data_IF_222653382341
#
_entry.id   IF_222653382341
#
_cell.length_a   1.000
_cell.length_b   1.000
_cell.length_c   1.000
_cell.angle_alpha   90.00
_cell.angle_beta   90.00
_cell.angle_gamma   90.00
#
_symmetry.space_group_name_H-M   'P 1'
#
loop_
_entity.id
_entity.type
_entity.pdbx_description
1 polymer ?
#
# COMPACT_ATOMS: atom_id res chain seq x y z
N UNK A 1 -0.55 -12.29 63.62
CA UNK A 1 -1.17 -11.11 63.18
C UNK A 1 -0.93 -11.31 61.82
N UNK A 2 -2.00 -11.74 60.84
CA UNK A 2 -2.64 -11.71 59.71
C UNK A 2 -3.20 -10.61 59.84
N UNK A 3 -2.66 -9.52 57.97
CA UNK A 3 -2.82 -8.77 57.02
C UNK A 3 -3.31 -9.26 55.94
N UNK A 4 -4.87 -8.57 55.85
CA UNK A 4 -5.24 -9.01 54.82
C UNK A 4 -5.52 -8.59 53.32
N UNK A 5 -5.21 -9.44 52.33
CA UNK A 5 -4.99 -9.17 51.12
C UNK A 5 -6.27 -8.13 50.57
N UNK A 6 -5.38 -7.08 49.82
CA UNK A 6 -6.74 -5.98 48.87
C UNK A 6 -6.65 -6.52 47.69
N UNK A 7 -7.32 -7.39 47.05
CA UNK A 7 -7.75 -7.33 45.72
C UNK A 7 -7.48 -6.33 44.47
N UNK A 8 -6.58 -5.83 43.59
CA UNK A 8 -6.79 -4.92 42.64
C UNK A 8 -7.00 -6.07 41.58
N UNK A 9 -8.54 -5.91 41.08
CA UNK A 9 -9.13 -6.64 39.45
C UNK A 9 -8.62 -5.22 38.50
N UNK A 10 -7.61 -5.16 38.08
CA UNK A 10 -7.65 -4.39 36.93
C UNK A 10 -8.54 -4.85 35.49
N UNK A 11 -9.59 -4.69 35.27
CA UNK A 11 -10.36 -5.27 33.93
C UNK A 11 -9.40 -4.44 33.29
N UNK A 12 -8.22 -5.65 32.45
CA UNK A 12 -8.48 -4.93 30.90
C UNK A 12 -9.28 -4.91 30.11
N UNK A 13 -10.11 -3.37 29.35
CA UNK A 13 -10.86 -3.52 28.11
C UNK A 13 -9.76 -3.65 26.78
N UNK A 14 -9.85 -4.87 26.54
CA UNK A 14 -9.51 -5.22 25.00
C UNK A 14 -10.30 -4.92 24.06
N UNK A 15 -9.58 -3.74 23.77
CA UNK A 15 -10.36 -2.99 22.38
C UNK A 15 -9.66 -4.02 21.68
N UNK A 16 -10.89 -4.67 20.49
CA UNK A 16 -10.37 -5.49 19.36
C UNK A 16 -10.99 -4.33 18.94
N UNK A 17 -9.88 -3.94 18.28
CA UNK A 17 -9.85 -3.05 17.13
C UNK A 17 -9.79 -3.88 16.07
N UNK A 18 -10.61 -4.09 14.97
CA UNK A 18 -10.28 -5.09 14.09
C UNK A 18 -8.99 -4.72 12.93
N UNK A 19 -8.35 -5.82 12.77
CA UNK A 19 -6.96 -5.91 12.02
C UNK A 19 -7.37 -5.23 10.90
N UNK A 20 -7.37 -3.74 10.06
CA UNK A 20 -7.41 -3.84 9.14
C UNK A 20 -5.93 -4.43 8.19
N UNK A 21 -6.18 -5.05 7.03
CA UNK A 21 -4.93 -5.68 6.48
C UNK A 21 -4.39 -4.69 5.77
N UNK A 22 -2.98 -4.77 6.58
CA UNK A 22 -2.59 -3.59 5.91
C UNK A 22 -1.33 -4.30 4.53
N UNK A 23 -1.91 -2.80 3.52
CA UNK A 23 -1.15 -2.98 2.21
C UNK A 23 0.16 -2.70 2.19
N UNK A 24 0.96 -3.49 1.71
CA UNK A 24 2.74 -3.45 1.17
C UNK A 24 3.35 -3.06 0.32
N UNK A 25 3.73 -1.98 -0.21
CA UNK A 25 4.12 -1.16 -1.15
C UNK A 25 5.90 -2.16 -0.89
N UNK A 26 6.04 -2.69 -2.35
CA UNK A 26 6.89 -3.45 -2.32
C UNK A 26 8.46 -2.51 -2.74
N UNK A 27 9.15 -1.73 -2.64
CA UNK A 27 10.29 -1.31 -3.14
C UNK A 27 11.59 -1.12 -1.56
N UNK A 28 12.58 -0.92 -2.39
CA UNK A 28 14.23 -1.16 -1.61
C UNK A 28 14.72 0.30 -1.75
N UNK A 29 14.51 1.28 -1.74
CA UNK A 29 15.26 3.02 -1.45
C UNK A 29 16.19 2.41 -0.98
N UNK A 30 17.41 3.10 -1.10
CA UNK A 30 19.07 3.27 -0.92
C UNK A 30 19.26 4.47 -0.31
N UNK A 31 19.57 4.03 0.86
CA UNK A 31 19.59 5.33 2.18
C UNK A 31 18.58 6.10 2.70
N UNK A 32 18.69 6.53 3.61
CA UNK A 32 17.74 7.11 4.91
C UNK A 32 16.46 8.32 4.32
N UNK A 33 17.72 9.50 3.50
CA UNK A 33 16.94 10.28 3.03
C UNK A 33 15.44 9.82 1.96
N UNK A 34 15.48 9.16 1.04
CA UNK A 34 14.50 8.10 0.28
C UNK A 34 14.30 7.05 1.31
N UNK A 35 14.47 6.81 2.09
CA UNK A 35 13.57 5.61 2.85
C UNK A 35 12.61 6.34 3.46
N UNK A 36 13.14 7.43 4.40
CA UNK A 36 11.89 8.71 4.85
C UNK A 36 10.68 9.22 3.83
N UNK A 37 11.25 9.55 2.90
CA UNK A 37 10.17 10.01 1.90
C UNK A 37 9.49 9.29 1.11
N UNK A 38 9.88 8.29 1.07
CA UNK A 38 8.97 6.80 0.64
C UNK A 38 7.44 6.52 2.06
N UNK A 39 8.25 6.63 2.88
CA UNK A 39 7.71 6.44 4.22
C UNK A 39 6.55 7.62 4.20
N UNK A 40 6.85 8.81 4.32
CA UNK A 40 6.15 9.92 4.16
C UNK A 40 5.01 9.57 3.17
N UNK A 41 5.20 9.44 1.89
CA UNK A 41 4.59 9.62 1.00
C UNK A 41 3.40 8.75 1.19
N UNK A 42 4.26 7.36 1.44
CA UNK A 42 3.36 6.15 1.48
C UNK A 42 2.20 6.96 2.98
N UNK A 43 2.43 7.10 3.61
CA UNK A 43 1.74 7.56 4.87
C UNK A 43 0.58 8.62 4.81
N UNK A 44 1.15 9.82 4.06
CA UNK A 44 0.29 10.74 3.58
C UNK A 44 -0.97 9.69 2.44
N UNK A 45 -0.80 8.77 1.82
CA UNK A 45 -2.04 8.17 1.29
C UNK A 45 -2.82 6.92 2.16
N UNK A 46 -1.95 6.58 3.58
CA UNK A 46 -2.30 5.38 3.98
C UNK A 46 -3.57 6.23 5.34
N UNK A 47 -4.79 5.31 5.43
CA UNK A 47 -5.94 5.47 6.59
C UNK A 47 -5.71 4.43 7.68
N UNK A 48 -6.60 4.37 8.67
CA UNK A 48 -6.77 3.47 9.77
C UNK A 48 -7.66 2.04 8.96
N UNK A 49 -8.44 2.41 7.98
CA UNK A 49 -9.23 1.38 7.37
C UNK A 49 -8.06 0.55 6.17
N UNK A 50 -7.26 1.57 5.86
CA UNK A 50 -6.27 0.67 4.83
C UNK A 50 -4.53 1.24 4.76
N UNK A 51 -4.36 0.50 6.02
CA UNK A 51 -2.69 0.96 6.27
C UNK A 51 -1.59 0.66 5.20
N UNK A 52 -1.03 1.96 4.84
CA UNK A 52 -0.37 1.56 3.70
C UNK A 52 0.86 1.53 3.97
N UNK A 53 1.94 0.29 3.78
CA UNK A 53 3.82 0.36 4.36
C UNK A 53 4.12 0.07 3.01
N UNK A 54 5.58 0.26 4.16
CA UNK A 54 6.66 0.08 2.94
C UNK A 54 7.42 -1.44 2.82
N UNK A 55 7.39 -2.46 2.20
CA UNK A 55 8.06 -3.44 2.37
C UNK A 55 9.32 -3.47 1.27
N UNK A 56 10.74 -3.75 2.68
CA UNK A 56 11.76 -3.19 1.74
C UNK A 56 12.55 -4.41 1.16
N UNK A 57 12.01 -5.39 1.20
CA UNK A 57 13.12 -6.95 0.98
C UNK A 57 12.93 -7.02 -0.36
N UNK A 58 11.71 -6.61 -1.11
CA UNK A 58 11.76 -6.75 -2.55
C UNK A 58 11.24 -5.29 -3.64
N UNK A 59 11.14 -5.71 -4.75
CA UNK A 59 10.71 -4.87 -6.06
C UNK A 59 11.90 -4.14 -6.28
N UNK A 60 11.58 -2.70 -7.27
CA UNK A 60 12.64 -2.03 -7.69
C UNK A 60 13.23 -1.06 -6.68
N UNK A 61 15.10 -0.88 -6.85
CA UNK A 61 15.38 0.04 -6.28
C UNK A 61 15.35 0.89 -6.79
N UNK A 62 15.14 1.94 -5.34
CA UNK A 62 15.28 3.34 -6.04
C UNK A 62 16.11 4.51 -5.58
N UNK A 63 16.60 5.14 -5.96
CA UNK A 63 18.12 5.68 -6.02
C UNK A 63 18.35 6.84 -6.39
N UNK A 64 19.37 7.85 -5.39
CA UNK A 64 19.46 9.52 -6.28
C UNK A 64 21.02 8.69 -7.10
N UNK A 65 20.43 9.75 -8.12
CA UNK A 65 21.82 10.06 -9.16
C UNK A 65 21.85 8.53 -10.25
N UNK A 66 22.85 8.04 -10.74
CA UNK A 66 23.25 7.93 -11.98
C UNK A 66 24.09 6.07 -11.54
N UNK A 67 23.43 4.83 -11.36
CA UNK A 67 24.65 3.45 -11.35
C UNK A 67 25.34 3.40 -12.20
N UNK A 68 24.97 3.84 -13.38
CA UNK A 68 25.53 3.66 -15.08
C UNK A 68 26.82 4.21 -14.97
N UNK A 69 26.65 5.84 -14.50
CA UNK A 69 27.70 7.13 -14.92
C UNK A 69 26.75 7.50 -16.08
N UNK A 70 25.93 6.88 -16.35
CA UNK A 70 25.13 8.45 -17.49
C UNK A 70 24.50 9.20 -17.35
N UNK A 71 24.69 10.41 -17.63
CA UNK A 71 24.38 11.94 -17.04
C UNK A 71 22.70 11.70 -17.19
N UNK A 72 22.07 12.52 -16.66
CA UNK A 72 20.37 12.83 -16.94
C UNK A 72 20.31 13.96 -18.03
N UNK A 73 19.07 13.37 -18.66
CA UNK A 73 19.15 14.90 -19.04
C UNK A 73 18.15 16.24 -18.00
N UNK A 74 18.44 16.95 -17.88
CA UNK A 74 18.17 17.72 -16.72
C UNK A 74 16.58 18.15 -16.82
N UNK A 75 15.75 18.42 -17.99
CA UNK A 75 14.10 18.09 -18.14
C UNK A 75 13.50 16.70 -17.12
N UNK A 76 14.45 16.13 -17.19
CA UNK A 76 14.18 14.85 -16.62
C UNK A 76 14.17 13.99 -15.11
N UNK A 77 13.31 14.43 -14.02
CA UNK A 77 13.04 14.17 -12.63
C UNK A 77 13.86 12.64 -12.22
N UNK A 78 13.02 11.75 -13.23
CA UNK A 78 13.30 10.07 -12.67
C UNK A 78 12.98 9.57 -14.10
N UNK A 79 14.05 8.23 -14.08
CA UNK A 79 13.89 6.97 -15.08
C UNK A 79 14.21 5.92 -14.50
N UNK A 80 13.64 5.08 -15.55
CA UNK A 80 13.23 3.47 -14.73
C UNK A 80 14.49 2.77 -16.35
N UNK A 81 15.48 2.48 -15.06
CA UNK A 81 16.63 1.20 -15.61
C UNK A 81 16.25 -0.19 -15.58
N UNK A 82 17.18 -1.04 -16.45
CA UNK A 82 17.13 -2.28 -16.13
C UNK A 82 15.45 -3.05 -15.88
N UNK A 83 15.08 -4.36 -15.66
CA UNK A 83 13.81 -4.96 -16.10
C UNK A 83 13.69 -6.12 -15.16
N UNK A 84 12.57 -6.21 -14.67
CA UNK A 84 12.47 -7.93 -13.79
C UNK A 84 13.35 -7.07 -12.28
N UNK A 85 13.80 -8.07 -11.57
CA UNK A 85 14.24 -8.19 -10.05
C UNK A 85 15.31 -7.12 -9.94
N UNK A 86 16.11 -6.63 -11.31
CA UNK A 86 17.03 -5.34 -11.32
C UNK A 86 16.63 -4.28 -11.90
N UNK A 87 14.97 -4.44 -11.72
CA UNK A 87 14.71 -2.29 -12.26
C UNK A 87 15.05 -1.66 -11.55
N UNK A 88 15.37 -0.64 -11.53
CA UNK A 88 15.85 0.55 -10.93
C UNK A 88 15.07 1.89 -11.18
N UNK A 89 14.74 2.67 -10.24
CA UNK A 89 14.53 3.97 -10.51
C UNK A 89 15.07 4.88 -9.90
N UNK A 90 15.57 5.42 -10.59
CA UNK A 90 16.77 6.86 -10.58
C UNK A 90 16.42 7.81 -10.37
N UNK A 91 16.64 8.58 -9.40
CA UNK A 91 16.02 10.01 -9.79
C UNK A 91 17.36 10.90 -9.30
N UNK A 92 17.18 12.04 -10.38
CA UNK A 92 18.16 13.21 -10.73
C UNK A 92 18.06 14.16 -9.79
N UNK A 93 19.72 13.97 -9.28
CA UNK A 93 19.92 14.86 -7.97
C UNK A 93 19.98 16.36 -8.02
N UNK A 94 20.20 17.04 -10.30
CA UNK A 94 19.73 18.21 -10.56
C UNK A 94 18.80 18.06 -10.81
N UNK A 95 17.34 17.34 -10.84
CA UNK A 95 16.37 17.65 -11.18
C UNK A 95 15.93 19.12 -11.00
N UNK A 96 15.58 20.19 -11.99
CA UNK A 96 14.42 21.71 -11.28
C UNK A 96 13.41 21.05 -10.47
N UNK A 97 12.78 20.16 -10.27
CA UNK A 97 11.62 19.56 -9.28
C UNK A 97 12.04 18.97 -8.12
N UNK A 98 11.51 18.93 -6.52
CA UNK A 98 12.07 18.61 -5.81
C UNK A 98 11.80 16.97 -5.63
N UNK A 99 13.06 16.45 -5.06
CA UNK A 99 13.35 15.01 -4.96
C UNK A 99 11.68 14.27 -4.49
N UNK A 100 11.21 15.23 -3.39
CA UNK A 100 9.57 14.57 -2.59
C UNK A 100 8.77 14.53 -3.79
N UNK A 101 9.02 15.38 -4.84
CA UNK A 101 7.52 15.48 -6.07
C UNK A 101 8.05 14.46 -7.06
N UNK A 102 9.26 14.71 -6.94
CA UNK A 102 9.15 13.39 -8.17
C UNK A 102 8.79 11.67 -8.14
N UNK A 103 9.63 11.77 -6.68
CA UNK A 103 9.35 10.39 -6.16
C UNK A 103 8.11 10.18 -5.82
N UNK A 104 7.01 10.86 -5.53
CA UNK A 104 5.46 11.02 -5.64
C UNK A 104 4.80 10.82 -7.00
N UNK A 105 5.12 11.22 -7.90
CA UNK A 105 4.74 10.95 -9.54
C UNK A 105 5.53 9.81 -10.16
N UNK A 106 6.75 9.29 -8.98
CA UNK A 106 7.13 7.89 -9.92
C UNK A 106 6.13 6.95 -8.89
N UNK A 107 5.97 7.30 -7.58
CA UNK A 107 5.26 5.89 -6.60
C UNK A 107 3.07 6.05 -7.41
N UNK A 108 3.40 7.18 -8.11
CA UNK A 108 1.81 7.42 -8.01
C UNK A 108 1.81 6.66 -9.63
N UNK A 109 2.84 6.23 -10.20
CA UNK A 109 2.97 5.52 -11.85
C UNK A 109 3.22 4.04 -11.81
N UNK A 110 4.13 4.04 -10.67
CA UNK A 110 4.31 2.87 -9.86
C UNK A 110 3.34 1.57 -9.54
N UNK A 111 2.46 2.59 -8.58
CA UNK A 111 1.28 1.75 -8.01
C UNK A 111 0.01 1.70 -9.02
N UNK A 112 0.24 3.00 -10.14
CA UNK A 112 -1.15 2.67 -10.78
C UNK A 112 -2.39 3.49 -10.34
N UNK A 113 -2.18 4.87 -9.33
CA UNK A 113 -2.56 5.57 -8.72
C UNK A 113 -3.67 6.95 -10.14
N UNK A 114 -4.40 6.52 -9.86
CA UNK A 114 -5.06 8.20 -10.57
C UNK A 114 -4.88 9.78 -9.92
N UNK A 115 -4.66 9.74 -8.68
CA UNK A 115 -3.96 11.15 -8.23
C UNK A 115 -3.28 10.25 -6.34
N UNK A 116 -2.47 11.12 -6.02
CA UNK A 116 -1.94 10.69 -4.82
C UNK A 116 -2.60 10.95 -3.33
N UNK A 117 -3.85 10.39 -3.46
CA UNK A 117 -4.89 10.32 -2.33
C UNK A 117 -5.11 9.14 -1.66
N UNK A 118 -5.83 9.48 -0.36
CA UNK A 118 -6.15 8.20 0.04
C UNK A 118 -7.29 7.91 -0.41
N UNK A 119 -7.93 8.16 -1.15
CA UNK A 119 -9.50 7.32 -2.25
C UNK A 119 -8.99 6.92 -3.34
N UNK A 120 -7.92 7.53 -4.07
CA UNK A 120 -7.36 6.79 -4.92
C UNK A 120 -6.46 5.36 -4.61
N UNK A 121 -5.78 5.40 -3.29
CA UNK A 121 -5.16 4.49 -2.90
C UNK A 121 -6.35 3.19 -2.71
N UNK A 122 -7.46 3.52 -1.82
CA UNK A 122 -8.36 3.04 -1.67
C UNK A 122 -8.83 2.06 -2.72
N UNK A 123 -9.11 2.87 -3.63
CA UNK A 123 -9.34 2.25 -5.20
C UNK A 123 -8.82 0.94 -5.36
N UNK A 124 -7.73 1.44 -5.24
CA UNK A 124 -6.63 1.14 -6.49
C UNK A 124 -5.93 -0.12 -5.34
N UNK A 125 -5.26 -0.27 -3.91
CA UNK A 125 -4.74 -1.01 -3.47
C UNK A 125 -5.94 -2.02 -2.33
N UNK A 126 -6.92 -1.62 -2.09
CA UNK A 126 -7.22 -2.68 -1.44
C UNK A 126 -8.12 -3.95 -2.10
N UNK A 127 -8.12 -3.96 -3.42
CA UNK A 127 -8.68 -4.81 -4.43
C UNK A 127 -9.98 -4.98 -4.31
N UNK A 128 -10.84 -4.42 -3.72
CA UNK A 128 -12.29 -4.13 -3.76
C UNK A 128 -12.81 -3.88 -4.68
N UNK A 129 -12.46 -2.90 -5.73
CA UNK A 129 -12.50 -2.87 -7.40
C UNK A 129 -12.49 -4.16 -8.60
N UNK A 130 -13.61 -5.23 -8.41
CA UNK A 130 -13.02 -6.04 -9.04
C UNK A 130 -13.40 -5.98 -10.45
N UNK A 131 -13.92 -5.46 -10.75
CA UNK A 131 -14.20 -5.10 -12.80
C UNK A 131 -13.04 -3.85 -12.90
N UNK A 132 -12.11 -3.41 -12.13
CA UNK A 132 -11.79 -2.40 -12.78
C UNK A 132 -12.16 -1.16 -13.39
N UNK A 133 -13.18 -0.97 -13.16
CA UNK A 133 -13.96 0.64 -13.30
C UNK A 133 -13.65 1.74 -12.47
N UNK A 134 -13.35 1.49 -11.46
CA UNK A 134 -12.60 3.14 -10.47
C UNK A 134 -13.63 3.11 -9.33
N UNK A 135 -14.95 2.57 -9.44
CA UNK A 135 -15.61 2.33 -8.36
C UNK A 135 -15.71 1.19 -7.39
N UNK A 136 -16.26 1.24 -6.13
CA UNK A 136 -16.54 0.06 -5.79
C UNK A 136 -17.91 -0.16 -5.06
N UNK A 137 -18.82 -0.82 -6.25
CA UNK A 137 -20.32 -0.84 -5.57
C UNK A 137 -20.49 -2.19 -6.20
N UNK A 138 -22.13 -2.34 -6.27
CA UNK A 138 -22.48 -3.55 -6.14
C UNK A 138 -22.81 -4.59 -7.60
N UNK A 139 -21.84 -4.00 -8.37
CA UNK A 139 -21.26 -4.80 -9.34
C UNK A 139 -20.06 -5.78 -9.22
N UNK A 140 -19.43 -5.37 -8.17
CA UNK A 140 -18.20 -5.49 -7.90
C UNK A 140 -18.45 -6.34 -6.70
N UNK A 141 -19.42 -6.14 -5.78
CA UNK A 141 -20.13 -6.85 -4.91
C UNK A 141 -20.71 -8.48 -4.99
N UNK A 142 -21.38 -8.43 -6.53
CA UNK A 142 -22.08 -9.65 -7.06
C UNK A 142 -20.33 -10.19 -8.13
N UNK A 143 -19.45 -9.46 -8.27
CA UNK A 143 -18.30 -10.23 -8.68
C UNK A 143 -17.53 -11.24 -7.36
N UNK A 144 -17.26 -11.12 -6.29
CA UNK A 144 -16.91 -11.15 -4.93
C UNK A 144 -18.47 -12.51 -4.45
N UNK A 145 -19.35 -12.23 -4.61
CA UNK A 145 -20.68 -13.27 -4.14
C UNK A 145 -20.39 -14.33 -5.55
N UNK A 146 -20.14 -14.40 -6.52
CA UNK A 146 -19.88 -15.26 -7.26
C UNK A 146 -19.15 -16.18 -6.92
N UNK A 147 -17.80 -15.86 -6.02
CA UNK A 147 -16.65 -16.33 -5.54
C UNK A 147 -17.00 -16.96 -4.43
N UNK A 148 -17.83 -16.70 -3.60
CA UNK A 148 -17.99 -16.89 -2.30
C UNK A 148 -18.19 -18.66 -1.83
N UNK A 149 -17.62 -18.85 -1.37
CA UNK A 149 -17.29 -19.85 -0.64
C UNK A 149 -16.14 -20.83 -1.04
N UNK A 150 -15.58 -20.19 -2.12
CA UNK A 150 -14.35 -21.03 -3.04
C UNK A 150 -13.23 -20.88 -2.70
N UNK A 151 -12.72 -22.01 -3.25
CA UNK A 151 -10.66 -21.74 -2.50
C UNK A 151 -10.05 -21.47 -4.13
N UNK A 152 -8.58 -21.28 -3.46
CA UNK A 152 -7.76 -20.44 -4.32
C UNK A 152 -7.33 -18.92 -4.91
N UNK A 153 -6.25 -18.53 -5.39
CA UNK A 153 -6.32 -17.05 -5.66
C UNK A 153 -7.58 -16.23 -6.87
N UNK A 154 -8.60 -16.28 -6.55
CA UNK A 154 -9.93 -15.60 -7.08
C UNK A 154 -10.29 -14.51 -6.59
N UNK A 155 -10.94 -13.35 -7.88
CA UNK A 155 -11.10 -12.60 -7.55
C UNK A 155 -12.11 -12.20 -6.46
N UNK A 156 -12.11 -11.48 -5.47
CA UNK A 156 -12.91 -11.42 -4.14
C UNK A 156 -11.94 -12.06 -2.82
N UNK A 157 -11.13 -12.54 -2.88
CA UNK A 157 -10.15 -13.56 -2.04
C UNK A 157 -9.08 -11.75 -1.22
N UNK A 158 -9.76 -10.68 -0.84
CA UNK A 158 -9.18 -9.41 0.07
C UNK A 158 -8.37 -9.63 0.61
N UNK A 159 -8.22 -10.40 1.46
CA UNK A 159 -7.61 -10.80 2.62
C UNK A 159 -6.05 -11.85 2.41
N UNK A 160 -6.07 -12.44 1.23
CA UNK A 160 -4.90 -13.20 0.81
C UNK A 160 -4.87 -14.59 1.31
N UNK A 161 -5.84 -15.33 1.72
CA UNK A 161 -6.06 -16.07 2.59
C UNK A 161 -6.28 -17.72 1.79
N UNK A 162 -6.31 -17.39 0.26
CA UNK A 162 -6.62 -18.43 -0.71
C UNK A 162 -8.36 -18.97 -0.78
N UNK A 163 -8.91 -18.07 0.48
CA UNK A 163 -10.87 -18.06 0.42
C UNK A 163 -11.30 -16.99 0.40
N UNK A 164 -12.79 -17.36 -0.40
CA UNK A 164 -13.67 -16.03 -0.46
C UNK A 164 -14.50 -16.00 0.35
N UNK A 165 -14.90 -15.72 1.52
CA UNK A 165 -15.50 -15.75 3.11
C UNK A 165 -15.78 -14.51 3.64
N UNK A 166 -16.40 -14.52 4.81
CA UNK A 166 -16.70 -13.65 5.94
C UNK A 166 -16.12 -12.45 5.93
N UNK A 167 -14.54 -12.66 5.97
CA UNK A 167 -13.53 -12.03 6.22
C UNK A 167 -13.23 -10.82 4.80
N UNK A 168 -13.35 -11.56 3.83
CA UNK A 168 -13.04 -10.78 2.74
C UNK A 168 -14.77 -9.71 2.22
N UNK A 169 -15.74 -10.21 2.99
CA UNK A 169 -16.62 -9.33 2.46
C UNK A 169 -16.99 -8.35 4.18
N UNK A 170 -16.16 -8.42 4.86
CA UNK A 170 -15.68 -7.38 5.90
C UNK A 170 -14.63 -6.12 5.37
N UNK A 171 -13.88 -6.52 4.46
CA UNK A 171 -12.58 -6.21 3.85
C UNK A 171 -13.87 -5.03 3.07
N UNK A 172 -14.19 -5.67 1.82
CA UNK A 172 -14.89 -5.61 1.45
C UNK A 172 -16.42 -4.40 1.47
N UNK A 173 -17.04 -4.23 2.70
CA UNK A 173 -17.85 -3.59 3.09
C UNK A 173 -17.24 -2.44 3.80
N UNK A 174 -15.92 -2.31 4.39
CA UNK A 174 -15.46 -1.36 4.41
C UNK A 174 -15.00 -0.08 3.11
N UNK A 175 -14.92 -0.79 2.09
CA UNK A 175 -14.13 -0.12 1.09
C UNK A 175 -15.78 0.54 -0.07
N UNK A 176 -16.78 -0.37 0.12
CA UNK A 176 -17.71 -0.44 -0.80
C UNK A 176 -18.45 1.13 -0.27
N UNK A 177 -19.11 1.83 -1.82
CA UNK A 177 -19.45 3.19 -2.12
C UNK A 177 -20.38 2.90 -3.05
N UNK A 178 -22.16 2.90 -2.22
CA UNK A 178 -23.41 2.76 -2.90
C UNK A 178 -23.55 3.43 -4.08
#
# INVERSE_FOLDING_TARGET
MSRAAHRFFLLSALVLAGSASAVTVKLRPQGAELTRLVQEALAAISTPELPVTLDSSSGPVLSIGSSTGVAFNPDVSARVVGTGTDQRIEFNPNSPQPLAEALRAELTRFIGLKAWTPEAAKLRLSGADLNGDGVIDLTDFALLMNNYGKTGSLPGDLNGDSRVDDLDLRVFGGQYKP
#
